data_IF_348344930161
#
_entry.id   IF_348344930161
#
_cell.length_a   1.000
_cell.length_b   1.000
_cell.length_c   1.000
_cell.angle_alpha   90.00
_cell.angle_beta   90.00
_cell.angle_gamma   90.00
#
_symmetry.space_group_name_H-M   'P 1'
#
loop_
_entity.id
_entity.type
_entity.pdbx_description
1 polymer ?
#
# COMPACT_ATOMS: atom_id res chain seq x y z
N UNK A 1 12.99 -6.41 11.34
CA UNK A 1 12.92 -5.14 11.30
C UNK A 1 12.06 -4.13 11.17
N UNK A 2 11.80 -4.43 10.13
CA UNK A 2 10.30 -3.30 9.84
C UNK A 2 8.98 -3.22 11.01
N UNK A 3 8.97 -4.16 11.31
CA UNK A 3 7.71 -4.90 12.47
C UNK A 3 7.92 -3.93 14.07
N UNK A 4 9.18 -4.07 13.94
CA UNK A 4 10.14 -3.85 15.38
C UNK A 4 10.25 -2.38 15.29
N UNK A 5 10.55 -1.54 14.45
CA UNK A 5 10.46 -0.04 14.52
C UNK A 5 9.16 0.65 14.31
N UNK A 6 8.03 -0.40 13.77
CA UNK A 6 6.96 -0.10 14.19
C UNK A 6 6.15 0.08 15.16
N UNK A 7 6.01 -1.13 15.90
CA UNK A 7 6.04 -0.98 17.53
C UNK A 7 6.33 -0.24 18.13
N UNK A 8 7.97 0.18 17.94
CA UNK A 8 8.22 1.54 18.59
C UNK A 8 7.91 2.66 18.24
N UNK A 9 7.87 2.97 17.21
CA UNK A 9 7.30 4.46 16.92
C UNK A 9 5.79 4.50 16.00
N UNK A 10 5.23 3.36 15.90
CA UNK A 10 3.97 3.58 15.67
C UNK A 10 3.20 2.86 16.32
N UNK A 11 3.43 2.32 17.35
CA UNK A 11 2.60 1.09 18.10
C UNK A 11 1.20 0.93 17.82
N UNK A 12 0.41 2.00 17.61
CA UNK A 12 -0.58 2.13 17.73
C UNK A 12 -1.30 1.60 16.30
N UNK A 13 -0.54 1.62 15.04
CA UNK A 13 -0.63 0.76 14.08
C UNK A 13 -0.81 -0.22 13.69
N UNK A 14 -0.42 -1.05 15.01
CA UNK A 14 -0.40 -2.56 15.07
C UNK A 14 -1.53 -2.93 15.48
N UNK A 15 -2.44 -1.95 16.18
CA UNK A 15 -3.52 -2.29 17.14
C UNK A 15 -4.97 -3.44 15.82
N UNK A 16 -4.52 -3.32 14.61
CA UNK A 16 -5.41 -4.18 13.13
C UNK A 16 -4.28 -4.37 12.42
N UNK A 17 -2.88 -4.58 12.83
CA UNK A 17 -2.50 -5.31 11.93
C UNK A 17 -2.92 -6.77 11.78
N UNK A 18 -2.65 -7.73 10.80
CA UNK A 18 -3.38 -9.34 10.31
C UNK A 18 -2.03 -9.56 10.12
N UNK A 19 -1.69 -10.81 10.68
CA UNK A 19 -0.72 -11.65 10.16
C UNK A 19 -1.44 -12.55 9.64
N UNK A 20 -0.64 -13.28 8.53
CA UNK A 20 -0.96 -14.05 7.82
C UNK A 20 0.43 -14.98 6.80
N UNK A 21 0.25 -16.31 6.40
CA UNK A 21 0.85 -16.86 5.30
C UNK A 21 -0.43 -16.80 4.13
N UNK A 22 -1.39 -16.93 4.04
CA UNK A 22 -2.45 -16.62 2.78
C UNK A 22 -2.40 -15.03 1.66
N UNK A 23 -2.76 -15.33 1.06
CA UNK A 23 -2.96 -14.29 -0.28
C UNK A 23 -3.55 -13.31 0.83
N UNK A 24 -4.00 -11.76 0.28
CA UNK A 24 -4.54 -10.85 1.30
C UNK A 24 -5.23 -9.66 -0.03
N UNK A 25 -6.18 -9.77 0.40
CA UNK A 25 -7.47 -9.08 -0.04
C UNK A 25 -7.36 -7.60 0.25
N UNK A 26 -7.37 -6.82 -0.43
CA UNK A 26 -7.48 -5.15 0.51
C UNK A 26 -8.83 -4.18 -0.40
N UNK A 27 -9.80 -3.89 0.44
CA UNK A 27 -10.95 -3.17 0.14
C UNK A 27 -11.14 -2.48 0.73
N UNK A 28 -11.57 -1.00 0.27
CA UNK A 28 -12.13 0.66 1.17
C UNK A 28 -13.58 0.30 1.01
N UNK A 29 -14.38 0.71 2.02
CA UNK A 29 -15.40 0.95 2.10
C UNK A 29 -15.79 2.47 3.06
N UNK A 30 -14.84 3.00 2.47
CA UNK A 30 -14.76 4.14 3.18
C UNK A 30 -16.15 5.06 2.40
N UNK A 31 -16.29 4.97 1.15
CA UNK A 31 -17.42 5.89 0.58
C UNK A 31 -18.86 5.22 0.81
N UNK A 32 -18.63 4.02 1.12
CA UNK A 32 -20.34 3.15 1.56
C UNK A 32 -20.53 3.48 3.29
N UNK A 33 -19.50 3.66 4.29
CA UNK A 33 -19.83 4.01 5.02
C UNK A 33 -20.26 5.30 5.49
N UNK A 34 -19.96 6.22 4.65
CA UNK A 34 -19.84 7.95 4.43
C UNK A 34 -19.31 8.32 5.93
N UNK A 35 -19.08 7.96 6.55
CA UNK A 35 -18.01 8.22 7.78
C UNK A 35 -16.30 8.09 7.77
N UNK A 36 -16.50 7.16 8.23
CA UNK A 36 -14.51 7.37 8.92
C UNK A 36 -14.08 6.47 7.70
N UNK A 37 -12.62 6.43 7.42
CA UNK A 37 -11.75 5.37 6.53
C UNK A 37 -12.03 3.83 7.11
N UNK A 38 -12.46 3.08 6.45
CA UNK A 38 -12.83 1.80 6.47
C UNK A 38 -11.86 0.80 5.41
N UNK A 39 -10.70 1.15 5.51
CA UNK A 39 -9.72 -0.09 4.67
C UNK A 39 -10.01 -1.37 5.58
N UNK A 40 -10.47 -2.41 4.87
CA UNK A 40 -9.90 -3.85 5.52
C UNK A 40 -9.23 -4.87 4.75
N UNK A 41 -8.26 -5.60 5.51
CA UNK A 41 -7.96 -6.49 5.20
C UNK A 41 -8.75 -7.60 5.02
N UNK A 42 -8.81 -8.42 4.12
CA UNK A 42 -9.07 -10.08 3.97
C UNK A 42 -8.39 -11.03 3.93
N UNK A 43 -7.93 -12.14 4.49
CA UNK A 43 -7.07 -13.30 3.87
C UNK A 43 -7.77 -14.92 3.80
N UNK A 44 -7.57 -15.02 2.82
CA UNK A 44 -7.70 -16.68 2.06
C UNK A 44 -8.84 -16.78 1.66
N UNK A 45 -10.02 -15.58 1.86
CA UNK A 45 -10.91 -15.62 0.60
C UNK A 45 -11.47 -14.09 0.73
N UNK A 46 -12.15 -13.66 -0.72
CA UNK A 46 -11.92 -12.10 -1.04
C UNK A 46 -13.18 -11.79 -0.37
N UNK A 47 -13.65 -10.50 -0.21
CA UNK A 47 -14.74 -9.49 -0.55
C UNK A 47 -15.78 -10.12 -0.86
N UNK A 48 -16.81 -9.81 -1.28
CA UNK A 48 -18.21 -10.61 -2.40
C UNK A 48 -18.64 -9.38 -2.99
N UNK A 49 -18.89 -8.52 -2.05
CA UNK A 49 -19.60 -7.02 -2.10
C UNK A 49 -18.65 -5.92 -2.34
N UNK A 50 -17.08 -5.45 -2.55
CA UNK A 50 -17.16 -4.78 -3.07
C UNK A 50 -15.82 -4.97 -4.14
N UNK A 51 -14.79 -4.48 -4.98
CA UNK A 51 -14.09 -4.79 -5.69
C UNK A 51 -12.82 -4.50 -5.41
N UNK A 52 -11.83 -5.36 -4.58
CA UNK A 52 -10.65 -5.59 -4.57
C UNK A 52 -9.16 -5.35 -5.08
N UNK A 53 -8.07 -5.04 -4.08
CA UNK A 53 -6.77 -5.74 -4.95
C UNK A 53 -6.32 -6.66 -4.01
N UNK A 54 -5.77 -7.20 -5.10
CA UNK A 54 -5.20 -8.40 -4.58
C UNK A 54 -3.59 -8.78 -4.55
N UNK A 55 -3.30 -9.28 -3.37
CA UNK A 55 -1.67 -9.70 -3.33
C UNK A 55 -1.71 -11.40 -2.87
N UNK A 56 -1.58 -11.85 -4.44
CA UNK A 56 -0.79 -13.41 -4.93
C UNK A 56 0.10 -13.74 -3.50
N UNK A 57 0.43 -14.60 -2.86
CA UNK A 57 1.18 -15.43 -1.77
C UNK A 57 1.01 -16.81 -2.06
N UNK A 58 1.90 -17.22 -3.30
CA UNK A 58 1.97 -18.46 -3.31
C UNK A 58 3.52 -19.40 -2.92
N UNK A 59 4.07 -18.59 -2.38
CA UNK A 59 5.22 -18.63 -1.52
C UNK A 59 4.67 -19.31 -0.21
N UNK A 60 3.66 -18.85 0.43
CA UNK A 60 3.18 -19.14 2.09
C UNK A 60 4.13 -18.09 2.37
N UNK A 61 4.45 -17.00 2.01
CA UNK A 61 5.35 -16.16 3.08
C UNK A 61 4.37 -15.66 3.77
N UNK A 62 5.13 -15.32 5.40
CA UNK A 62 4.51 -15.05 6.58
C UNK A 62 4.59 -13.15 6.20
N UNK A 63 3.39 -12.55 6.51
CA UNK A 63 3.17 -11.38 5.85
C UNK A 63 2.32 -10.60 6.91
N UNK A 64 2.85 -9.52 7.38
CA UNK A 64 2.08 -8.40 7.95
C UNK A 64 1.56 -7.12 7.41
N UNK A 65 -0.07 -6.93 7.05
CA UNK A 65 -0.86 -5.86 7.11
C UNK A 65 -1.29 -5.06 7.73
N UNK A 66 -1.34 -3.68 7.54
CA UNK A 66 -1.62 -3.06 8.77
C UNK A 66 -2.61 -1.54 7.67
N UNK A 67 -3.96 -2.19 7.94
CA UNK A 67 -4.96 -0.83 7.53
C UNK A 67 -5.16 0.01 8.21
N UNK A 68 -4.82 1.65 7.69
CA UNK A 68 -4.84 2.73 7.83
C UNK A 68 -6.19 3.48 8.20
N UNK A 69 -6.43 4.16 9.39
CA UNK A 69 -7.25 4.77 9.99
C UNK A 69 -7.30 6.38 10.13
N UNK A 70 -8.30 7.08 10.28
CA UNK A 70 -7.88 8.62 10.16
C UNK A 70 -7.09 8.89 11.70
N UNK A 71 -6.77 7.86 12.54
CA UNK A 71 -5.83 8.52 13.86
C UNK A 71 -4.68 7.72 13.30
N UNK A 72 -3.93 7.15 12.27
CA UNK A 72 -2.55 6.63 12.10
C UNK A 72 -1.79 7.52 11.55
N UNK A 73 -2.01 9.01 11.19
CA UNK A 73 -1.40 9.44 10.96
C UNK A 73 -1.81 11.27 11.51
N UNK A 74 -1.56 11.98 11.87
CA UNK A 74 -2.12 13.34 12.41
C UNK A 74 -1.00 14.73 12.17
N UNK A 75 -1.49 16.10 11.75
CA UNK A 75 -0.58 16.66 11.64
C UNK A 75 -0.22 17.46 12.92
N UNK A 76 0.59 17.95 13.09
CA UNK A 76 0.75 19.00 14.63
C UNK A 76 -0.10 19.47 15.01
N UNK A 77 -1.32 20.11 14.49
CA UNK A 77 -2.37 21.03 14.62
C UNK A 77 -3.56 19.76 15.33
N UNK A 78 -3.37 18.59 14.95
CA UNK A 78 -4.55 17.60 15.20
C UNK A 78 -5.24 16.82 14.18
N UNK A 79 -4.91 17.41 13.05
CA UNK A 79 -5.85 17.06 11.51
C UNK A 79 -5.70 15.87 11.28
N UNK A 80 -6.49 15.26 10.80
CA UNK A 80 -5.75 13.99 9.72
C UNK A 80 -4.78 14.43 8.60
N UNK A 81 -3.77 13.76 8.58
CA UNK A 81 -2.62 13.64 7.26
C UNK A 81 -3.10 12.62 6.16
N UNK A 82 -2.80 13.42 5.42
CA UNK A 82 -2.74 12.59 3.78
C UNK A 82 -2.07 11.14 3.87
N UNK A 83 -2.50 10.32 3.69
CA UNK A 83 -2.31 9.07 3.89
C UNK A 83 -2.82 7.74 3.08
N UNK A 84 -1.89 6.70 2.52
CA UNK A 84 -2.62 5.71 1.59
C UNK A 84 -3.41 4.75 2.63
N UNK A 85 -3.74 3.64 1.70
CA UNK A 85 -4.88 2.76 2.53
C UNK A 85 -4.15 1.43 3.61
N UNK A 86 -2.96 1.34 2.83
CA UNK A 86 -2.51 0.37 3.89
C UNK A 86 -1.21 0.27 3.75
N UNK A 87 -0.19 -0.66 4.06
CA UNK A 87 1.31 -1.02 4.52
C UNK A 87 1.01 -2.47 4.27
N UNK A 88 1.54 -3.40 3.85
CA UNK A 88 1.97 -4.77 3.64
C UNK A 88 3.89 -4.92 3.62
N UNK A 89 4.27 -5.47 4.78
CA UNK A 89 5.84 -6.18 4.77
C UNK A 89 5.93 -7.51 5.11
N UNK A 90 7.16 -8.26 4.97
CA UNK A 90 7.47 -9.78 5.19
C UNK A 90 7.27 -9.56 7.21
N UNK A 91 6.96 -10.74 7.51
CA UNK A 91 6.96 -10.45 9.25
C UNK A 91 8.40 -10.71 9.44
N UNK A 92 9.00 -11.65 9.28
CA UNK A 92 10.50 -11.20 9.62
C UNK A 92 11.21 -10.75 8.43
N UNK A 93 11.33 -9.06 8.58
CA UNK A 93 11.81 -8.96 7.52
C UNK A 93 13.17 -8.12 7.90
N UNK A 94 13.99 -7.55 7.12
CA UNK A 94 15.74 -7.43 7.30
C UNK A 94 15.73 -6.26 6.87
N UNK A 95 17.10 -5.57 6.42
CA UNK A 95 16.91 -4.00 5.89
C UNK A 95 16.75 -4.32 4.04
N UNK A 96 16.65 -5.36 3.53
CA UNK A 96 17.06 -6.02 2.13
C UNK A 96 15.14 -6.36 1.84
N UNK A 97 14.25 -6.76 2.67
CA UNK A 97 12.83 -6.77 2.74
C UNK A 97 12.46 -5.78 2.12
N UNK A 98 11.30 -6.43 1.27
CA UNK A 98 10.42 -5.07 0.89
C UNK A 98 9.19 -4.72 1.59
N UNK A 99 8.99 -3.20 1.12
CA UNK A 99 7.51 -2.87 2.00
C UNK A 99 6.50 -1.82 1.06
N UNK A 100 5.14 -2.48 0.98
CA UNK A 100 4.50 -2.16 0.18
C UNK A 100 3.27 -0.84 0.98
N UNK A 101 3.28 -0.22 0.12
CA UNK A 101 2.23 0.78 0.39
C UNK A 101 1.32 0.70 -0.76
N UNK A 102 0.19 0.61 -0.30
CA UNK A 102 -1.47 0.83 -1.57
C UNK A 102 -2.36 1.37 -1.29
N UNK A 103 -2.78 2.25 -2.32
CA UNK A 103 -3.95 3.12 -2.24
C UNK A 103 -4.83 2.76 -3.59
N UNK A 104 -6.29 2.57 -3.00
CA UNK A 104 -7.27 2.35 -3.37
C UNK A 104 -8.15 3.31 -3.85
N UNK A 105 -8.49 3.49 -5.71
CA UNK A 105 -9.50 4.62 -6.08
C UNK A 105 -10.23 3.62 -6.48
N UNK A 106 -11.76 3.78 -6.34
CA UNK A 106 -13.44 3.51 -6.70
C UNK A 106 -13.16 4.33 -8.01
N UNK A 107 -13.39 4.22 -8.86
CA UNK A 107 -13.99 4.95 -10.02
C UNK A 107 -14.08 4.13 -11.51
N UNK A 108 -15.28 3.95 -11.82
CA UNK A 108 -15.33 3.41 -13.21
C UNK A 108 -15.24 3.84 -14.12
N UNK A 109 -14.94 5.49 -13.61
CA UNK A 109 -15.03 6.46 -15.38
C UNK A 109 -13.73 6.89 -15.61
N UNK A 110 -13.25 6.79 -16.99
CA UNK A 110 -11.84 6.52 -17.32
C UNK A 110 -11.21 7.57 -17.41
N UNK A 111 -12.29 8.65 -17.54
CA UNK A 111 -11.88 10.43 -17.67
C UNK A 111 -11.31 11.00 -16.08
N UNK A 112 -11.63 10.12 -15.54
CA UNK A 112 -11.25 10.47 -13.78
C UNK A 112 -9.84 9.52 -13.67
N UNK A 113 -9.04 8.64 -14.12
CA UNK A 113 -7.42 7.93 -14.31
C UNK A 113 -6.19 9.22 -13.41
N UNK A 114 -6.75 9.95 -14.44
CA UNK A 114 -5.26 11.07 -14.18
C UNK A 114 -5.49 11.44 -13.16
N UNK A 115 -7.04 12.31 -12.31
CA UNK A 115 -6.93 13.24 -11.16
C UNK A 115 -6.95 12.02 -10.13
N UNK A 116 -7.42 10.82 -10.09
CA UNK A 116 -7.13 9.96 -8.96
C UNK A 116 -5.75 9.19 -9.00
N UNK A 117 -5.17 8.53 -10.49
CA UNK A 117 -4.22 8.27 -9.80
C UNK A 117 -3.25 9.43 -9.54
N UNK A 118 -3.18 10.45 -9.93
CA UNK A 118 -2.45 11.39 -9.28
C UNK A 118 -2.77 11.58 -7.80
N UNK A 119 -3.97 11.52 -7.09
CA UNK A 119 -4.11 11.36 -6.09
C UNK A 119 -3.84 10.47 -5.10
N UNK A 120 -3.60 9.57 -5.82
CA UNK A 120 -3.30 7.97 -4.96
C UNK A 120 -1.71 8.60 -4.81
N UNK A 121 -1.33 8.82 -5.86
CA UNK A 121 0.27 9.13 -5.76
C UNK A 121 0.80 9.87 -4.74
N UNK A 122 0.42 10.53 -4.39
CA UNK A 122 0.40 11.55 -3.92
C UNK A 122 0.39 11.73 -2.22
N UNK A 123 -0.44 10.48 -1.73
CA UNK A 123 -1.20 9.92 -0.33
C UNK A 123 0.14 8.55 -0.43
N UNK A 124 0.35 8.18 -1.42
CA UNK A 124 1.76 6.88 -1.31
C UNK A 124 2.81 7.36 -0.71
N UNK A 125 3.38 8.35 -1.51
CA UNK A 125 4.41 9.45 -1.18
C UNK A 125 4.75 10.04 0.24
N UNK A 126 3.40 10.22 0.35
CA UNK A 126 3.13 11.20 2.13
C UNK A 126 3.47 10.38 3.04
N UNK A 127 2.65 8.98 2.63
CA UNK A 127 3.03 7.72 3.54
C UNK A 127 4.24 7.50 3.52
N UNK A 128 4.67 6.69 2.63
CA UNK A 128 6.09 6.34 2.57
C UNK A 128 7.37 7.91 3.34
N UNK A 129 7.13 8.46 3.26
CA UNK A 129 7.99 10.10 3.78
C UNK A 129 8.02 9.58 5.35
N UNK A 130 6.31 9.65 5.56
CA UNK A 130 6.47 9.44 7.06
C UNK A 130 6.84 8.38 8.08
N UNK A 131 7.01 6.82 7.30
CA UNK A 131 7.41 6.11 7.81
C UNK A 131 9.42 6.07 6.93
N UNK A 132 9.50 6.42 6.33
CA UNK A 132 10.93 6.71 6.17
C UNK A 132 11.71 8.05 7.07
N UNK A 133 11.37 8.74 6.94
CA UNK A 133 11.76 10.06 8.22
C UNK A 133 11.71 9.52 9.62
N UNK A 134 11.18 8.04 10.06
CA UNK A 134 10.99 7.84 11.38
C UNK A 134 11.84 6.31 11.24
N UNK A 135 12.69 6.44 10.18
CA UNK A 135 14.14 4.97 10.13
C UNK A 135 12.89 3.61 10.58
N UNK A 136 11.39 3.67 10.00
CA UNK A 136 10.94 2.47 9.75
C UNK A 136 11.27 1.29 8.91
N UNK A 137 12.03 1.82 7.57
CA UNK A 137 12.83 1.13 6.96
C UNK A 137 13.69 1.78 6.39
N UNK A 138 14.94 1.01 5.53
CA UNK A 138 15.83 1.80 5.60
C UNK A 138 16.18 1.88 3.44
N UNK A 139 17.03 2.88 3.18
CA UNK A 139 17.31 2.60 1.95
C UNK A 139 17.32 1.37 0.84
N UNK A 140 17.63 0.75 1.93
CA UNK A 140 18.33 -0.92 1.40
C UNK A 140 17.21 -1.50 0.60
N UNK A 141 15.79 -1.48 1.61
CA UNK A 141 15.00 -1.91 1.74
C UNK A 141 13.92 -1.73 0.37
N UNK A 142 13.16 -2.43 -0.47
CA UNK A 142 13.02 -2.50 -1.47
C UNK A 142 11.27 -1.76 -1.60
N UNK A 143 11.21 -0.39 -1.73
CA UNK A 143 9.37 -0.09 -1.26
C UNK A 143 8.85 0.36 -2.97
N UNK A 144 7.83 -0.55 -2.29
CA UNK A 144 6.35 -0.82 -3.55
C UNK A 144 5.50 0.48 -3.14
N UNK A 145 5.03 1.19 -4.39
CA UNK A 145 4.12 2.45 -4.01
C UNK A 145 3.58 1.74 -5.32
N UNK A 146 2.00 1.47 -4.65
CA UNK A 146 0.61 0.82 -5.73
C UNK A 146 -0.72 1.28 -5.66
N UNK A 147 -1.09 1.97 -6.87
CA UNK A 147 -2.12 2.70 -7.05
C UNK A 147 -3.29 1.63 -7.57
N UNK A 148 -4.55 1.42 -7.41
CA UNK A 148 -5.02 0.59 -8.18
C UNK A 148 -7.09 1.40 -8.30
N UNK A 149 -7.02 0.53 -9.12
CA UNK A 149 -8.55 1.40 -9.25
C UNK A 149 -9.37 -0.53 -9.83
N UNK A 150 -9.53 -0.56 -8.23
CA UNK A 150 -10.41 -2.07 -8.35
C UNK A 150 -11.45 -2.29 -9.16
N UNK A 151 -12.31 -1.15 -9.64
CA UNK A 151 -13.45 -1.13 -10.65
C UNK A 151 -12.99 -1.57 -12.10
N UNK A 152 -11.52 -1.34 -12.70
CA UNK A 152 -11.43 -1.25 -13.69
C UNK A 152 -10.12 -2.21 -14.19
N UNK A 153 -10.16 -2.37 -15.34
CA UNK A 153 -8.75 -3.27 -16.00
C UNK A 153 -7.50 -3.19 -15.96
N UNK A 154 -6.80 -3.29 -15.45
CA UNK A 154 -5.30 -2.41 -16.34
C UNK A 154 -5.16 -3.42 -17.66
N UNK A 155 -3.96 -2.17 -18.47
CA UNK A 155 -3.17 -0.99 -18.03
C UNK A 155 -4.64 0.29 -17.86
N UNK A 156 -4.46 0.81 -16.77
CA UNK A 156 -5.39 2.36 -16.85
C UNK A 156 -5.06 3.36 -17.24
N UNK A 157 -6.14 3.70 -18.55
CA UNK A 157 -5.83 4.53 -19.90
C UNK A 157 -5.89 5.98 -18.88
N UNK A 158 -5.20 6.86 -20.31
CA UNK A 158 -5.45 8.43 -19.43
C UNK A 158 -4.25 8.64 -18.63
N UNK A 159 -3.59 7.98 -18.24
CA UNK A 159 -2.65 7.95 -16.99
C UNK A 159 -1.50 6.82 -17.40
N UNK A 160 -0.24 7.97 -17.56
CA UNK A 160 1.33 6.51 -17.15
C UNK A 160 1.95 7.73 -16.86
N UNK A 161 3.27 7.07 -16.07
CA UNK A 161 4.72 7.93 -16.00
C UNK A 161 5.22 7.39 -16.49
N UNK A 162 6.87 8.66 -17.22
CA UNK A 162 7.71 8.38 -17.91
C UNK A 162 8.79 7.17 -17.60
N UNK A 163 9.34 6.44 -18.42
CA UNK A 163 10.20 5.29 -17.93
C UNK A 163 11.67 5.89 -17.34
N UNK A 164 11.59 6.88 -18.07
CA UNK A 164 13.43 7.83 -17.23
C UNK A 164 12.59 8.00 -15.44
N UNK A 165 11.81 8.84 -15.13
CA UNK A 165 11.07 8.91 -14.27
C UNK A 165 11.53 7.46 -13.50
N UNK A 166 10.50 6.43 -13.81
CA UNK A 166 10.33 5.07 -13.03
C UNK A 166 11.82 4.56 -12.66
N UNK A 167 12.48 4.82 -13.64
CA UNK A 167 14.39 4.54 -13.47
C UNK A 167 14.49 4.79 -12.64
N UNK A 168 14.92 6.18 -12.32
CA UNK A 168 15.02 6.96 -11.61
C UNK A 168 14.83 6.79 -9.99
N UNK A 169 13.51 6.87 -9.86
CA UNK A 169 13.05 5.95 -8.51
C UNK A 169 13.89 5.31 -8.03
N UNK A 170 13.65 4.13 -9.58
CA UNK A 170 14.72 2.77 -8.54
C UNK A 170 15.64 2.67 -8.44
N UNK A 171 16.93 3.62 -9.30
CA UNK A 171 17.78 3.91 -9.14
C UNK A 171 19.02 4.60 -7.96
N UNK A 172 18.06 5.95 -7.87
CA UNK A 172 18.27 6.48 -6.70
C UNK A 172 17.65 6.49 -5.09
N UNK A 173 15.94 5.78 -5.37
CA UNK A 173 15.74 5.90 -4.35
C UNK A 173 14.80 3.95 -3.73
N UNK A 174 15.35 3.61 -4.44
CA UNK A 174 14.95 1.88 -4.20
C UNK A 174 13.43 1.69 -4.06
N UNK A 175 12.54 2.78 -5.22
CA UNK A 175 11.58 3.13 -5.28
C UNK A 175 10.68 2.38 -6.73
N UNK A 176 9.59 1.28 -6.31
CA UNK A 176 8.97 0.93 -7.45
C UNK A 176 7.31 1.38 -7.32
N UNK A 177 6.97 2.19 -8.67
CA UNK A 177 6.09 2.80 -8.87
C UNK A 177 5.37 1.69 -9.83
N UNK A 178 4.22 1.40 -9.62
CA UNK A 178 2.93 0.49 -10.41
C UNK A 178 1.91 1.03 -10.06
N UNK A 179 0.86 1.03 -11.26
CA UNK A 179 -0.50 1.10 -11.42
C UNK A 179 -1.58 -0.41 -11.95
N UNK A 180 -2.17 -1.10 -10.75
CA UNK A 180 -2.05 -2.13 -10.90
C UNK A 180 -3.31 -2.83 -10.15
N UNK A 181 -3.92 -3.99 -10.38
CA UNK A 181 -5.00 -4.71 -9.24
C UNK A 181 -4.62 -5.72 -8.66
N UNK A 182 -3.40 -6.23 -9.11
CA UNK A 182 -2.96 -7.38 -7.90
C UNK A 182 -1.65 -7.35 -8.70
N UNK A 183 -0.84 -8.15 -7.15
CA UNK A 183 0.88 -8.45 -7.11
C UNK A 183 0.68 -10.02 -6.83
N UNK A 184 1.94 -10.47 -7.11
CA UNK A 184 2.08 -11.82 -6.69
C UNK A 184 3.84 -11.20 -5.91
N UNK A 185 3.73 -12.54 -4.83
CA UNK A 185 4.85 -12.43 -3.88
C UNK A 185 5.59 -13.87 -3.98
N UNK A 186 6.95 -13.18 -4.05
CA UNK A 186 7.86 -14.43 -4.79
C UNK A 186 8.89 -15.12 -3.88
N UNK A 187 9.06 -13.67 -2.97
CA UNK A 187 9.58 -13.81 -1.39
C UNK A 187 10.07 -12.45 -0.52
N UNK A 188 10.54 -13.04 0.85
CA UNK A 188 10.74 -11.77 1.32
C UNK A 188 11.76 -10.53 1.16
N UNK A 189 12.21 -10.53 -0.39
CA UNK A 189 12.95 -9.44 -0.98
C UNK A 189 12.00 -8.77 -2.73
N UNK A 190 11.40 -9.89 -2.82
CA UNK A 190 10.65 -9.39 -4.31
C UNK A 190 9.61 -9.63 -3.76
N UNK A 191 8.34 -8.84 -4.83
CA UNK A 191 7.05 -9.33 -5.94
C UNK A 191 6.89 -8.90 -6.70
N UNK A 192 7.17 -9.68 -7.73
CA UNK A 192 6.77 -9.28 -8.98
C UNK A 192 5.05 -8.29 -9.26
N UNK A 193 5.50 -7.31 -9.97
CA UNK A 193 4.63 -6.51 -10.40
C UNK A 193 4.17 -6.13 -11.69
#
# INVERSE_FOLDING_TARGET
MIRTNIQTLFSHHLKKCLSTCESIYVADYTEQTKSARATELFKGSPPSDIDYFTINNPCNLKMDGIPFDNSSFTKPNGSIASQCECVIFPNSSDDKSWILFLELKYSNKYKNNRKNLNKARKQLFKTQYYYKSKSVFSKNNTCYLLASLPMQRPPFTHYSLTQSYLTEMKKKHNVIIRFQNSVEIRDDKHIKV
#
